data_IF_335106257004
#
_entry.id   IF_335106257004
#
_cell.length_a   1.000
_cell.length_b   1.000
_cell.length_c   1.000
_cell.angle_alpha   90.00
_cell.angle_beta   90.00
_cell.angle_gamma   90.00
#
_symmetry.space_group_name_H-M   'P 1'
#
loop_
_entity.id
_entity.type
_entity.pdbx_description
1 polymer ?
#
# COMPACT_ATOMS: atom_id res chain seq x y z
N UNK A 1 -18.84 8.51 17.23
CA UNK A 1 -17.48 9.13 16.94
C UNK A 1 -16.90 7.09 16.66
N UNK A 2 -16.37 7.09 15.29
CA UNK A 2 -15.96 5.79 14.37
C UNK A 2 -15.41 4.67 15.41
N UNK A 3 -14.95 4.05 15.77
CA UNK A 3 -13.86 3.32 16.62
C UNK A 3 -12.88 2.38 14.88
N UNK A 4 -11.86 2.49 14.79
CA UNK A 4 -10.83 2.34 14.10
C UNK A 4 -9.50 1.36 14.43
N UNK A 5 -9.31 0.19 13.57
CA UNK A 5 -7.96 -0.73 13.96
C UNK A 5 -7.50 -0.11 12.91
N UNK A 6 -5.81 -0.48 13.07
CA UNK A 6 -4.80 -0.57 12.28
C UNK A 6 -4.10 -2.11 12.94
N UNK A 7 -3.62 -2.63 11.92
CA UNK A 7 -2.77 -3.60 11.95
C UNK A 7 -2.58 -4.56 10.85
N UNK A 8 -1.57 -5.71 10.85
CA UNK A 8 -1.41 -6.64 9.52
C UNK A 8 -2.53 -6.99 9.17
N UNK A 9 -2.73 -6.53 7.70
CA UNK A 9 -3.56 -7.14 6.84
C UNK A 9 -3.57 -8.40 5.93
N UNK A 10 -4.42 -9.56 5.09
CA UNK A 10 -3.50 -10.13 4.48
C UNK A 10 -3.61 -9.30 3.05
N UNK A 11 -2.67 -9.91 1.96
CA UNK A 11 -2.34 -9.15 0.80
C UNK A 11 -3.04 -9.39 -0.10
N UNK A 12 -4.00 -10.01 -0.43
CA UNK A 12 -4.44 -9.59 -1.51
C UNK A 12 -6.02 -8.81 -1.42
N UNK A 13 -6.78 -8.95 -0.28
CA UNK A 13 -7.57 -7.81 0.27
C UNK A 13 -7.02 -6.31 0.31
N UNK A 14 -6.10 -6.43 0.66
CA UNK A 14 -5.25 -5.07 0.65
C UNK A 14 -5.25 -4.74 -0.78
N UNK A 15 -4.24 -5.53 -1.82
CA UNK A 15 -4.19 -5.12 -3.30
C UNK A 15 -5.52 -5.02 -3.95
N UNK A 16 -6.83 -5.88 -3.30
CA UNK A 16 -8.36 -5.61 -3.98
C UNK A 16 -8.47 -3.75 -4.08
N UNK A 17 -8.30 -3.21 -2.81
CA UNK A 17 -8.46 -1.94 -2.20
C UNK A 17 -7.90 -1.14 -3.05
N UNK A 18 -6.36 -1.33 -3.25
CA UNK A 18 -5.85 -0.68 -3.68
C UNK A 18 -6.23 -0.72 -5.26
N UNK A 19 -6.53 -1.55 -5.99
CA UNK A 19 -6.84 -1.78 -7.42
C UNK A 19 -8.04 -0.99 -7.70
N UNK A 20 -9.23 -0.95 -6.48
CA UNK A 20 -10.65 -0.63 -6.83
C UNK A 20 -10.31 1.04 -6.47
N UNK A 21 -9.32 1.35 -5.74
CA UNK A 21 -8.74 3.12 -5.54
C UNK A 21 -8.51 3.38 -6.91
N UNK A 22 -7.47 2.67 -7.42
CA UNK A 22 -6.40 3.49 -8.54
C UNK A 22 -7.76 3.48 -9.72
N UNK A 23 -8.78 2.13 -10.29
CA UNK A 23 -9.79 2.36 -11.15
C UNK A 23 -10.43 3.50 -10.73
N UNK A 24 -11.14 3.73 -9.63
CA UNK A 24 -11.67 4.98 -9.00
C UNK A 24 -11.36 6.27 -9.42
N UNK A 25 -10.00 6.36 -8.71
CA UNK A 25 -9.03 7.65 -9.34
C UNK A 25 -8.53 7.96 -10.50
N UNK A 26 -8.98 7.05 -11.48
CA UNK A 26 -8.06 6.69 -13.06
C UNK A 26 -6.65 6.88 -12.81
N UNK A 27 -6.04 6.01 -11.60
CA UNK A 27 -5.23 5.88 -11.59
C UNK A 27 -4.18 4.19 -12.77
N UNK A 28 -3.76 4.39 -13.54
CA UNK A 28 -2.83 2.85 -13.90
C UNK A 28 -1.36 2.46 -13.40
N UNK A 29 -1.81 1.82 -12.41
CA UNK A 29 -0.22 1.26 -11.65
C UNK A 29 0.54 0.24 -12.75
N UNK A 30 -0.41 -0.24 -13.56
CA UNK A 30 -0.15 -1.30 -14.64
C UNK A 30 0.05 -2.33 -13.10
N UNK A 31 1.62 -3.33 -13.28
CA UNK A 31 1.93 -4.89 -12.69
C UNK A 31 2.78 -3.75 -11.75
N UNK A 32 2.79 -2.54 -11.30
CA UNK A 32 3.38 -2.03 -9.93
C UNK A 32 3.18 -2.19 -8.71
N UNK A 33 1.96 -2.28 -8.55
CA UNK A 33 1.17 -2.55 -7.65
C UNK A 33 1.45 -4.44 -6.95
N UNK A 34 1.87 -5.26 -8.17
CA UNK A 34 2.12 -6.03 -7.83
C UNK A 34 3.95 -7.04 -7.86
N UNK A 35 4.63 -5.72 -8.24
CA UNK A 35 6.15 -5.98 -8.56
C UNK A 35 7.00 -6.47 -7.77
N UNK A 36 6.72 -6.19 -5.91
CA UNK A 36 7.21 -6.66 -5.16
C UNK A 36 6.74 -7.55 -3.51
N UNK A 37 5.90 -8.37 -4.34
CA UNK A 37 4.83 -8.77 -3.13
C UNK A 37 5.99 -9.90 -1.92
N UNK A 38 6.93 -10.38 -3.20
CA UNK A 38 7.84 -11.19 -2.15
C UNK A 38 8.82 -10.12 -0.98
N UNK A 39 8.89 -9.17 -0.75
CA UNK A 39 9.38 -8.12 0.13
C UNK A 39 8.42 -7.07 0.59
N UNK A 40 7.25 -7.34 0.25
CA UNK A 40 6.26 -6.47 0.86
C UNK A 40 5.35 -6.77 2.35
N UNK A 41 5.46 -5.55 2.84
CA UNK A 41 4.47 -6.24 4.35
C UNK A 41 3.19 -5.27 4.15
N UNK A 42 1.90 -5.73 4.45
CA UNK A 42 0.75 -5.23 4.35
C UNK A 42 -0.23 -4.91 5.34
N UNK A 43 -0.09 -3.69 5.67
CA UNK A 43 -1.17 -3.18 6.69
C UNK A 43 -2.60 -2.82 6.79
N UNK A 44 -3.54 -2.71 7.18
CA UNK A 44 -5.12 -2.24 6.98
C UNK A 44 -5.51 -1.14 8.26
N UNK A 45 -6.37 -0.13 7.81
CA UNK A 45 -7.13 0.60 8.32
C UNK A 45 -8.89 0.09 8.31
N UNK A 46 -9.13 -0.37 9.55
CA UNK A 46 -10.73 -1.33 9.52
C UNK A 46 -11.51 0.00 10.23
N UNK A 47 -12.51 0.21 9.79
CA UNK A 47 -13.61 0.79 10.32
C UNK A 47 -14.58 -0.55 10.93
N UNK A 48 -15.07 -0.36 12.35
CA UNK A 48 -15.62 -1.86 11.95
C UNK A 48 -14.62 -3.04 11.51
N UNK A 49 -15.91 -4.40 10.55
CA UNK A 49 -15.05 -4.83 10.01
C UNK A 49 -14.98 -4.75 8.38
N UNK A 50 -14.95 -3.27 8.06
CA UNK A 50 -14.90 -2.80 6.72
C UNK A 50 -13.29 -3.09 6.53
N UNK A 51 -12.55 -3.18 5.39
CA UNK A 51 -11.29 -2.82 5.31
C UNK A 51 -11.63 -1.17 4.41
N UNK A 52 -11.02 0.05 5.01
CA UNK A 52 -11.21 1.17 4.75
C UNK A 52 -10.05 1.92 4.13
N UNK A 53 -8.86 1.31 4.40
CA UNK A 53 -7.76 1.82 4.17
C UNK A 53 -6.36 0.75 4.08
N UNK A 54 -5.33 1.12 3.14
CA UNK A 54 -4.26 0.01 3.23
C UNK A 54 -2.94 0.96 3.05
N UNK A 55 -1.74 0.13 3.47
CA UNK A 55 -0.63 0.58 3.31
C UNK A 55 0.34 -1.09 2.93
N UNK A 56 1.11 -0.33 1.89
CA UNK A 56 2.42 -1.21 1.15
C UNK A 56 3.84 -0.84 1.73
N UNK A 57 4.14 -1.64 2.76
CA UNK A 57 5.32 -1.12 2.77
C UNK A 57 6.63 -2.51 2.04
N UNK A 58 7.49 -1.88 1.29
CA UNK A 58 8.38 -2.39 1.00
C UNK A 58 9.87 -2.54 1.21
N UNK A 59 10.23 -3.73 1.57
CA UNK A 59 12.36 -3.57 2.06
C UNK A 59 13.16 -3.47 0.77
N UNK A 60 14.16 -3.10 0.57
CA UNK A 60 15.01 -2.89 -0.19
C UNK A 60 15.58 -4.23 -0.40
N UNK A 61 15.86 -4.08 -1.88
CA UNK A 61 16.78 -5.36 -2.42
C UNK A 61 18.16 -5.54 -2.22
N UNK A 62 18.75 -6.74 -2.76
CA UNK A 62 20.36 -6.60 -2.81
C UNK A 62 21.23 -6.07 -2.64
N UNK A 63 20.50 -4.99 -3.75
CA UNK A 63 21.46 -3.67 -4.38
C UNK A 63 21.22 -2.46 -3.52
N UNK A 64 19.80 -2.63 -2.42
CA UNK A 64 19.04 -1.43 -1.52
C UNK A 64 18.78 -0.94 -2.53
N UNK A 65 17.84 -1.37 -3.32
CA UNK A 65 16.79 -0.37 -3.89
C UNK A 65 15.34 -0.59 -4.21
N UNK A 66 14.92 0.52 -3.76
CA UNK A 66 13.26 0.38 -3.84
C UNK A 66 12.45 1.29 -4.97
N UNK A 67 10.58 0.76 -4.57
CA UNK A 67 10.15 1.03 -5.63
C UNK A 67 10.36 2.84 -6.45
N UNK A 68 10.52 3.63 -5.86
CA UNK A 68 11.06 4.95 -6.58
C UNK A 68 11.93 5.13 -6.96
N UNK A 69 12.98 4.49 -6.99
CA UNK A 69 14.21 3.93 -7.86
C UNK A 69 13.51 4.04 -9.39
N UNK A 70 12.67 3.66 -9.82
CA UNK A 70 12.35 3.76 -10.80
C UNK A 70 12.51 4.61 -11.96
N UNK A 71 12.05 5.65 -10.83
CA UNK A 71 11.62 6.74 -11.41
C UNK A 71 12.61 7.84 -11.05
N UNK A 72 13.05 8.19 -9.85
CA UNK A 72 14.03 8.92 -8.98
C UNK A 72 15.52 7.83 -9.20
N UNK A 73 16.31 7.71 -9.88
CA UNK A 73 17.72 6.68 -9.81
C UNK A 73 19.32 7.37 -9.36
N UNK A 74 18.59 8.90 -9.30
CA UNK A 74 19.40 9.57 -8.53
C UNK A 74 19.20 9.65 -6.86
N UNK A 75 18.66 9.15 -6.47
CA UNK A 75 18.19 9.33 -5.31
C UNK A 75 18.94 7.97 -4.06
N UNK A 76 19.56 8.44 -3.10
CA UNK A 76 20.48 7.38 -2.57
C UNK A 76 19.68 6.06 -2.03
N UNK A 77 20.92 4.94 -2.32
CA UNK A 77 20.55 3.42 -2.18
C UNK A 77 20.28 3.17 -0.45
N UNK A 78 18.94 2.51 0.00
CA UNK A 78 18.81 2.69 1.20
C UNK A 78 19.34 1.45 1.86
N UNK A 79 19.71 1.42 3.34
CA UNK A 79 20.43 0.12 3.78
C UNK A 79 19.64 -0.87 4.38
N UNK A 80 19.72 -2.35 4.79
CA UNK A 80 18.97 -3.38 5.19
C UNK A 80 17.78 -2.98 6.32
N UNK A 81 17.86 -2.12 7.40
CA UNK A 81 17.28 -1.88 7.78
C UNK A 81 16.32 -0.68 8.02
N UNK A 82 16.35 -0.40 6.34
CA UNK A 82 14.56 0.36 5.99
C UNK A 82 13.79 0.03 5.46
N UNK A 83 12.74 0.30 5.38
CA UNK A 83 11.28 0.33 4.34
C UNK A 83 10.91 1.80 4.20
N UNK A 84 10.09 0.71 2.75
CA UNK A 84 9.74 1.98 1.73
C UNK A 84 8.03 2.13 1.66
N UNK A 85 7.29 2.69 2.34
CA UNK A 85 5.57 3.46 1.53
C UNK A 85 5.73 3.13 0.15
N UNK A 86 5.52 2.25 -0.28
CA UNK A 86 5.47 2.04 -1.35
C UNK A 86 3.97 2.30 -2.09
N UNK A 87 2.95 2.03 -1.52
CA UNK A 87 1.59 2.53 -1.34
C UNK A 87 0.63 2.72 -0.14
N UNK A 88 0.13 4.58 -0.34
CA UNK A 88 -0.82 4.14 1.11
C UNK A 88 -1.80 5.01 0.43
N UNK A 89 -3.12 4.46 0.84
CA UNK A 89 -4.79 4.68 0.39
C UNK A 89 -5.70 4.64 1.46
N UNK A 90 -6.54 5.25 0.64
CA UNK A 90 -7.71 5.16 2.40
C UNK A 90 -8.78 5.51 0.96
N UNK A 91 -10.08 4.91 1.70
CA UNK A 91 -11.43 5.38 0.44
C UNK A 91 -11.70 6.28 1.21
N UNK A 92 -12.72 7.53 0.97
CA UNK A 92 -13.46 8.70 1.53
C UNK A 92 -14.05 8.81 2.10
N UNK A 93 -14.02 8.78 2.97
CA UNK A 93 -15.02 9.04 4.54
C UNK A 93 -16.37 8.77 4.34
N UNK A 94 -16.95 9.44 2.93
CA UNK A 94 -18.62 9.51 2.58
C UNK A 94 -19.42 7.93 1.88
N UNK A 95 -17.94 6.99 1.62
CA UNK A 95 -17.86 5.92 1.05
C UNK A 95 -18.15 4.56 2.24
N UNK A 96 -17.50 5.04 3.65
CA UNK A 96 -18.09 4.87 4.78
C UNK A 96 -19.31 4.33 5.24
N UNK A 97 -20.65 5.68 4.81
CA UNK A 97 -21.28 5.48 5.35
C UNK A 97 -22.62 4.19 4.78
N UNK A 98 -22.16 3.70 4.19
CA UNK A 98 -22.93 2.96 2.64
C UNK A 98 -23.45 1.37 3.72
N UNK A 99 -21.98 1.03 4.28
CA UNK A 99 -21.94 -0.62 5.25
C UNK A 99 -21.52 -0.93 6.45
#
# INVERSE_FOLDING_TARGET
MGSYKVGIAEQNTVLQLFEQIAEEEGWQPGDQLRAHLNRSGFFGCWEKDLLIGGLQLVTPDEAGEVPTHLVWPELPILGSDSVHAAVLAVLPWRSWAGH
#
